data_IF_135430643702
#
_entry.id   IF_135430643702
#
_cell.length_a   1.000
_cell.length_b   1.000
_cell.length_c   1.000
_cell.angle_alpha   90.00
_cell.angle_beta   90.00
_cell.angle_gamma   90.00
#
_symmetry.space_group_name_H-M   'P 1'
#
loop_
_entity.id
_entity.type
_entity.pdbx_description
1 polymer ?
#
# COMPACT_ATOMS: atom_id res chain seq x y z
N UNK A 1 1.34 7.01 -1.21
CA UNK A 1 1.36 7.65 0.40
C UNK A 1 1.97 8.66 0.60
N UNK A 2 1.56 9.21 1.59
CA UNK A 2 2.49 10.87 2.04
C UNK A 2 1.73 11.15 3.29
N UNK A 3 2.73 11.40 4.14
CA UNK A 3 2.41 12.00 5.52
C UNK A 3 2.57 13.03 5.21
N UNK A 4 1.47 13.92 5.19
CA UNK A 4 0.98 15.70 4.66
C UNK A 4 1.28 16.29 5.88
N UNK A 5 1.19 15.76 7.27
CA UNK A 5 1.04 16.59 8.41
C UNK A 5 2.72 17.31 9.13
N UNK A 6 2.54 17.86 9.81
CA UNK A 6 3.93 18.86 10.00
C UNK A 6 4.73 18.04 10.97
N UNK A 7 4.40 17.12 11.59
CA UNK A 7 4.80 15.67 12.41
C UNK A 7 5.23 15.04 12.05
N UNK A 8 6.69 14.50 12.21
CA UNK A 8 7.03 12.85 11.79
C UNK A 8 6.26 11.71 12.70
N UNK A 9 6.18 10.60 11.54
CA UNK A 9 5.38 9.29 12.31
C UNK A 9 6.36 8.53 12.41
N UNK A 10 7.08 7.93 13.51
CA UNK A 10 8.18 7.17 13.76
C UNK A 10 7.93 5.69 13.62
N UNK A 11 8.16 4.84 14.04
CA UNK A 11 7.83 3.14 14.02
C UNK A 11 6.26 2.85 13.57
N UNK A 12 5.72 3.92 12.33
CA UNK A 12 4.14 3.52 11.75
C UNK A 12 4.29 2.15 11.57
N UNK A 13 3.20 1.23 11.64
CA UNK A 13 3.33 -0.30 10.75
C UNK A 13 2.38 0.12 9.55
N UNK A 14 3.26 -0.34 8.55
CA UNK A 14 2.73 -0.16 7.17
C UNK A 14 2.02 -2.00 6.75
N UNK A 15 0.85 -1.76 6.68
CA UNK A 15 0.42 -2.71 6.15
C UNK A 15 -0.10 -2.73 4.42
N UNK A 16 0.06 -4.25 3.95
CA UNK A 16 0.12 -4.80 2.81
C UNK A 16 -0.85 -5.87 2.65
N UNK A 17 -2.17 -5.76 2.96
CA UNK A 17 -3.12 -7.10 3.22
C UNK A 17 -2.85 -8.53 1.88
N UNK A 18 -3.52 -9.71 1.90
CA UNK A 18 -3.16 -10.42 1.19
C UNK A 18 -4.26 -9.81 -0.04
N UNK A 19 -3.89 -10.08 -1.21
CA UNK A 19 -5.04 -9.80 -2.32
C UNK A 19 -5.05 -11.16 -2.74
N UNK A 20 -6.11 -12.14 -2.35
CA UNK A 20 -6.27 -13.67 -2.85
C UNK A 20 -6.72 -13.65 -4.38
N UNK A 21 -7.22 -12.40 -5.55
CA UNK A 21 -7.41 -12.33 -6.23
C UNK A 21 -6.41 -12.06 -6.98
N UNK A 22 -5.39 -12.20 -6.50
CA UNK A 22 -4.02 -11.79 -7.41
C UNK A 22 -3.15 -12.89 -6.83
N UNK A 23 -2.72 -13.76 -8.32
CA UNK A 23 -1.69 -15.16 -7.89
C UNK A 23 0.01 -14.21 -8.05
N UNK A 24 1.03 -14.88 -7.80
CA UNK A 24 2.45 -14.74 -8.48
C UNK A 24 2.32 -13.16 -7.42
N UNK A 25 2.18 -12.66 -6.86
CA UNK A 25 2.34 -11.11 -6.14
C UNK A 25 3.89 -10.99 -5.68
N UNK A 26 4.00 -9.79 -6.73
CA UNK A 26 5.33 -8.91 -6.15
C UNK A 26 5.17 -7.42 -5.57
N UNK A 27 5.93 -7.19 -5.22
CA UNK A 27 5.92 -5.45 -4.55
C UNK A 27 7.52 -4.70 -4.49
N UNK A 28 6.98 -3.77 -5.08
CA UNK A 28 8.64 -3.02 -4.60
C UNK A 28 7.92 -1.40 -3.89
N UNK A 29 8.75 -0.94 -3.35
CA UNK A 29 9.10 0.15 -2.40
C UNK A 29 9.88 1.18 -2.61
N UNK A 30 9.64 2.47 -3.31
CA UNK A 30 10.42 3.36 -3.44
C UNK A 30 10.10 4.73 -2.42
N UNK A 31 10.58 5.47 -2.13
CA UNK A 31 11.18 6.61 -0.64
C UNK A 31 10.79 7.82 -1.56
N UNK A 32 10.46 8.88 -0.79
CA UNK A 32 10.47 10.31 -1.02
C UNK A 32 10.88 10.95 0.33
N UNK A 33 11.23 12.03 0.38
CA UNK A 33 11.39 12.91 1.53
C UNK A 33 12.12 12.26 2.29
N UNK A 34 13.34 11.50 2.67
CA UNK A 34 13.68 10.96 3.95
C UNK A 34 12.69 9.38 4.28
N UNK A 35 11.32 9.23 4.01
CA UNK A 35 10.79 7.98 4.40
C UNK A 35 11.98 6.91 4.07
N UNK A 36 11.49 5.49 4.85
CA UNK A 36 12.55 4.56 4.41
C UNK A 36 11.48 3.41 4.18
N UNK A 37 11.63 2.36 3.29
CA UNK A 37 10.70 1.05 3.37
C UNK A 37 11.55 0.35 4.03
N UNK A 38 10.82 -0.83 5.10
CA UNK A 38 11.11 -1.70 5.25
C UNK A 38 11.87 -2.80 4.10
N UNK A 39 11.99 -2.85 2.94
CA UNK A 39 12.82 -3.74 2.02
C UNK A 39 12.05 -2.98 0.57
N UNK A 40 13.20 -2.77 -0.27
CA UNK A 40 13.08 -2.28 -1.62
C UNK A 40 12.08 -3.11 -2.43
N UNK A 41 11.19 -4.11 -2.27
CA UNK A 41 10.67 -5.34 -2.37
C UNK A 41 10.35 -6.31 -1.68
N UNK A 42 9.49 -6.98 -2.33
CA UNK A 42 9.24 -8.67 -1.93
C UNK A 42 7.76 -9.04 -2.23
N UNK A 43 7.72 -10.16 -2.19
CA UNK A 43 6.52 -10.85 -2.03
C UNK A 43 5.18 -11.01 -1.12
N UNK A 44 3.90 -11.21 -1.74
CA UNK A 44 2.95 -11.56 -0.85
C UNK A 44 2.76 -10.37 0.02
N UNK A 45 2.12 -10.39 1.42
CA UNK A 45 2.08 -9.35 2.47
C UNK A 45 2.92 -8.80 2.51
N UNK A 46 2.83 -7.44 3.73
CA UNK A 46 3.66 -6.84 4.68
C UNK A 46 3.13 -6.23 5.77
N UNK A 47 3.94 -6.17 6.51
CA UNK A 47 3.46 -6.15 8.31
C UNK A 47 4.57 -5.76 8.92
N UNK A 48 5.26 -4.41 8.49
CA UNK A 48 6.52 -4.09 8.76
C UNK A 48 6.76 -2.49 9.47
N UNK A 49 7.65 -2.05 10.40
CA UNK A 49 7.76 -0.81 10.85
C UNK A 49 7.95 0.12 9.82
N UNK A 50 7.81 1.40 9.75
CA UNK A 50 8.62 2.22 8.79
C UNK A 50 8.66 3.74 9.65
N UNK A 51 9.39 4.69 9.08
CA UNK A 51 9.51 6.08 9.83
C UNK A 51 8.80 6.95 8.32
N UNK A 52 8.06 7.24 8.87
CA UNK A 52 7.71 8.79 7.58
C UNK A 52 7.91 9.87 8.44
N UNK A 53 9.21 10.80 7.99
CA UNK A 53 9.48 12.68 8.41
C UNK A 53 8.06 13.26 7.86
N UNK A 54 8.16 14.15 8.44
CA UNK A 54 6.83 15.22 8.03
C UNK A 54 7.40 15.65 6.44
N UNK A 55 6.30 15.52 5.77
CA UNK A 55 6.54 15.82 4.16
C UNK A 55 7.12 14.57 3.36
N UNK A 56 7.75 13.35 4.13
CA UNK A 56 7.70 12.14 3.12
C UNK A 56 6.67 11.40 2.75
N UNK A 57 7.24 10.42 1.53
CA UNK A 57 6.35 9.01 1.53
C UNK A 57 6.85 8.20 1.15
N UNK A 58 6.19 7.25 0.83
CA UNK A 58 6.43 5.91 0.33
C UNK A 58 5.52 5.76 -1.19
N UNK A 59 6.37 5.31 -2.19
CA UNK A 59 5.58 4.73 -3.44
C UNK A 59 5.47 3.57 -3.75
N UNK A 60 4.42 2.78 -3.76
CA UNK A 60 4.22 1.22 -3.64
C UNK A 60 3.95 0.84 -4.86
N UNK A 61 4.20 -0.33 -5.53
CA UNK A 61 3.59 -0.65 -6.57
C UNK A 61 3.64 -2.40 -6.55
N UNK A 62 2.56 -2.93 -6.24
CA UNK A 62 1.93 -4.12 -6.53
C UNK A 62 1.98 -4.76 -7.76
N UNK A 63 2.52 -6.00 -8.35
CA UNK A 63 2.15 -6.58 -9.57
C UNK A 63 1.85 -7.65 -8.93
N UNK A 64 1.34 -8.39 -10.06
CA UNK A 64 0.53 -9.65 -10.11
C UNK A 64 -0.11 -10.29 -11.14
N UNK A 65 -0.55 -11.62 -11.10
CA UNK A 65 -1.31 -11.86 -12.25
C UNK A 65 -2.91 -11.79 -11.36
N UNK A 66 -3.76 -11.19 -12.08
CA UNK A 66 -5.41 -11.26 -11.49
C UNK A 66 -6.13 -12.71 -12.10
N UNK A 67 -6.91 -12.97 -10.91
CA UNK A 67 -7.63 -14.38 -11.45
C UNK A 67 -8.37 -13.88 -12.75
N UNK A 68 -8.48 -14.67 -13.98
CA UNK A 68 -8.99 -14.83 -14.95
C UNK A 68 -10.97 -14.52 -14.65
N UNK A 69 -11.57 -15.28 -13.72
CA UNK A 69 -12.83 -15.03 -13.09
C UNK A 69 -13.50 -13.74 -12.21
N UNK A 70 -12.33 -12.97 -12.29
CA UNK A 70 -12.90 -11.77 -11.70
C UNK A 70 -13.64 -10.78 -12.56
N UNK A 71 -14.92 -10.75 -11.69
CA UNK A 71 -15.91 -9.74 -12.52
C UNK A 71 -16.14 -8.11 -11.90
N UNK A 72 -15.97 -8.18 -10.40
CA UNK A 72 -15.58 -7.01 -10.03
C UNK A 72 -14.31 -6.64 -9.94
N UNK A 73 -13.89 -5.11 -9.79
CA UNK A 73 -12.97 -4.60 -9.73
C UNK A 73 -11.81 -5.17 -8.48
N UNK A 74 -10.76 -4.90 -9.37
CA UNK A 74 -9.54 -5.34 -7.84
C UNK A 74 -9.11 -4.34 -7.59
N UNK A 75 -9.14 -4.38 -6.36
CA UNK A 75 -9.15 -3.05 -5.09
C UNK A 75 -7.68 -3.45 -4.37
N UNK A 76 -6.47 -3.11 -4.02
CA UNK A 76 -5.42 -3.03 -3.79
C UNK A 76 -5.57 -2.15 -2.52
N UNK A 77 -5.17 -2.53 -1.23
CA UNK A 77 -4.98 -1.35 -0.12
C UNK A 77 -4.00 -1.89 0.51
N UNK A 78 -2.91 -0.36 0.71
CA UNK A 78 -1.63 -0.32 1.70
C UNK A 78 -2.46 0.67 2.72
N UNK A 79 -2.26 -0.03 4.26
CA UNK A 79 -2.48 0.91 5.60
C UNK A 79 -1.11 1.13 5.88
N UNK A 80 -1.57 2.61 6.79
CA UNK A 80 -0.29 2.98 7.57
C UNK A 80 -1.08 3.02 9.05
N UNK A 81 -0.52 2.66 10.15
CA UNK A 81 -1.32 3.10 11.44
C UNK A 81 0.24 3.76 12.57
N UNK A 82 0.25 4.38 13.39
CA UNK A 82 0.78 4.96 14.17
C UNK A 82 1.00 3.53 15.63
N UNK A 83 2.14 3.47 15.72
CA UNK A 83 2.19 2.69 16.82
C UNK A 83 2.47 2.88 17.89
N UNK A 84 1.18 2.71 19.27
CA UNK A 84 1.88 3.24 20.59
C UNK A 84 2.93 2.71 21.22
N UNK A 85 3.85 1.80 20.61
CA UNK A 85 4.45 0.69 21.23
C UNK A 85 6.31 1.55 21.55
N UNK A 86 5.56 2.65 19.81
CA UNK A 86 7.06 2.98 19.59
C UNK A 86 7.28 4.54 20.55
N UNK A 87 8.46 4.61 20.94
CA UNK A 87 8.86 6.04 21.40
C UNK A 87 8.56 6.72 20.61
N UNK A 88 8.30 8.12 21.33
CA UNK A 88 8.00 9.64 20.44
C UNK A 88 6.54 9.52 19.72
N UNK A 89 5.71 8.24 19.86
CA UNK A 89 4.37 8.19 19.21
C UNK A 89 3.74 9.35 19.22
N UNK A 90 3.28 9.79 18.40
CA UNK A 90 2.49 10.93 17.57
C UNK A 90 1.04 10.06 16.95
N UNK A 91 -0.37 10.64 17.23
CA UNK A 91 -1.00 10.48 17.46
C UNK A 91 -1.68 11.00 15.84
N UNK A 92 -1.88 10.42 14.83
CA UNK A 92 -3.04 10.90 14.01
C UNK A 92 -4.16 11.43 14.01
N UNK A 93 -4.75 12.50 13.98
CA UNK A 93 -6.53 12.73 14.66
C UNK A 93 -7.13 12.16 13.52
N UNK A 94 -6.77 12.64 12.24
CA UNK A 94 -8.11 12.01 11.21
C UNK A 94 -6.92 10.67 10.39
N UNK A 95 -7.01 9.45 11.34
CA UNK A 95 -6.56 8.40 10.92
C UNK A 95 -7.43 7.63 9.47
N UNK A 96 -8.18 8.63 8.85
CA UNK A 96 -8.67 8.06 7.39
C UNK A 96 -8.16 8.14 6.13
N UNK A 97 -7.05 9.12 6.59
CA UNK A 97 -6.43 9.31 5.69
C UNK A 97 -5.20 8.32 5.21
N UNK A 98 -5.09 7.63 6.31
CA UNK A 98 -3.94 6.52 6.35
C UNK A 98 -3.91 5.66 5.48
N UNK A 99 -4.30 5.82 4.20
CA UNK A 99 -5.04 4.62 3.50
C UNK A 99 -4.63 4.90 2.20
N UNK A 100 -3.95 3.93 1.49
CA UNK A 100 -3.74 4.47 0.19
C UNK A 100 -4.51 3.41 -0.92
N UNK A 101 -5.00 3.10 -2.15
CA UNK A 101 -5.92 2.13 -2.36
C UNK A 101 -5.73 2.55 -3.88
N UNK A 102 -5.85 1.31 -4.34
CA UNK A 102 -5.69 1.19 -6.58
C UNK A 102 -6.61 0.59 -6.52
N UNK A 103 -7.57 1.08 -7.61
CA UNK A 103 -8.33 0.29 -8.17
C UNK A 103 -8.41 -0.15 -9.99
N UNK A 104 -8.21 -1.64 -10.24
CA UNK A 104 -8.21 -1.91 -11.41
C UNK A 104 -9.22 -2.45 -12.59
N UNK A 105 -9.95 -1.93 -12.60
CA UNK A 105 -11.62 -1.85 -13.67
C UNK A 105 -11.13 -3.29 -14.90
N UNK A 106 -11.51 -4.14 -14.41
CA UNK A 106 -11.57 -5.61 -15.48
C UNK A 106 -12.57 -5.14 -16.02
N UNK A 107 -12.17 -4.82 -17.23
CA UNK A 107 -13.27 -4.26 -18.74
C UNK A 107 -12.60 -6.19 -19.33
N UNK A 108 -14.01 -6.69 -19.99
CA UNK A 108 -13.69 -7.68 -20.96
C UNK A 108 -14.21 -7.34 -22.12
N UNK A 109 -13.30 -6.39 -22.68
CA UNK A 109 -14.10 -5.58 -23.95
C UNK A 109 -13.68 -6.76 -25.44
N UNK A 110 -13.16 -8.32 -24.89
CA UNK A 110 -12.81 -9.30 -25.67
C UNK A 110 -13.98 -10.56 -26.04
N UNK A 111 -14.66 -10.47 -25.01
CA UNK A 111 -15.82 -11.97 -24.42
C UNK A 111 -16.66 -12.22 -25.61
N UNK A 112 -16.77 -11.11 -26.44
CA UNK A 112 -17.74 -12.04 -28.07
C UNK A 112 -17.22 -11.35 -28.86
N UNK A 113 -16.73 -12.67 -29.82
CA UNK A 113 -15.56 -12.40 -31.22
C UNK A 113 -16.23 -11.36 -32.15
N UNK A 114 -15.37 -11.20 -32.64
CA UNK A 114 -15.32 -10.37 -34.29
C UNK A 114 -15.50 -11.51 -34.88
N UNK A 115 -16.97 -11.21 -35.29
CA UNK A 115 -17.30 -11.92 -36.43
C UNK A 115 -17.68 -10.88 -37.09
#
# INVERSE_FOLDING_TARGET
MRNAGPDAAPGSVLVLASTPELGNTDWTCSTVGGAQCPAVGGAGELGEQISLPAGSGLDFIQNGVADAQLVDPLIVTVTVSGSAATPNFVIDSDSSNNQASDVNNIERIFTSGFE
#
